data_IF_907639516999
#
_entry.id   IF_907639516999
#
_cell.length_a   1.000
_cell.length_b   1.000
_cell.length_c   1.000
_cell.angle_alpha   90.00
_cell.angle_beta   90.00
_cell.angle_gamma   90.00
#
_symmetry.space_group_name_H-M   'P 1'
#
loop_
_entity.id
_entity.type
_entity.pdbx_description
1 polymer ?
#
# COMPACT_ATOMS: atom_id res chain seq x y z
N UNK A 1 -18.74 22.49 24.72
CA UNK A 1 -18.73 20.95 24.30
C UNK A 1 -17.39 21.15 23.56
N UNK A 2 -16.27 20.14 24.41
CA UNK A 2 -15.22 19.40 24.13
C UNK A 2 -15.44 18.23 23.16
N UNK A 3 -14.15 18.40 22.03
CA UNK A 3 -14.00 17.20 21.15
C UNK A 3 -13.63 16.14 21.92
N UNK A 4 -13.97 15.06 22.53
CA UNK A 4 -13.73 14.15 23.37
C UNK A 4 -14.64 13.43 23.00
N UNK A 5 -15.44 13.03 22.09
CA UNK A 5 -15.97 12.00 22.15
C UNK A 5 -15.98 11.65 20.44
N UNK A 6 -15.41 10.30 19.48
CA UNK A 6 -15.89 9.15 18.87
C UNK A 6 -13.86 9.01 18.50
N UNK A 7 -13.25 7.97 19.97
CA UNK A 7 -12.71 7.15 19.91
C UNK A 7 -13.24 5.48 20.66
N UNK A 8 -14.29 5.37 20.40
CA UNK A 8 -14.60 4.14 20.79
C UNK A 8 -13.45 3.16 20.93
N UNK A 9 -13.37 2.22 21.94
CA UNK A 9 -12.04 1.56 22.03
C UNK A 9 -11.94 0.73 21.46
N UNK A 10 -11.24 0.34 20.52
CA UNK A 10 -9.97 0.22 19.34
C UNK A 10 -9.97 -1.50 20.02
N UNK A 11 -10.05 -2.76 19.96
CA UNK A 11 -9.49 -3.72 20.76
C UNK A 11 -8.20 -3.27 20.89
N UNK A 12 -7.84 -3.43 22.98
CA UNK A 12 -6.41 -3.34 23.01
C UNK A 12 -5.68 -4.55 22.52
N UNK A 13 -6.00 -5.55 21.78
CA UNK A 13 -4.93 -6.19 20.80
C UNK A 13 -4.57 -6.17 19.56
N UNK A 14 -5.17 -4.76 19.18
CA UNK A 14 -4.86 -4.09 17.94
C UNK A 14 -3.50 -2.89 18.42
N UNK A 15 -3.99 -2.54 19.22
CA UNK A 15 -2.96 -1.00 20.18
C UNK A 15 -1.55 -2.26 20.32
N UNK A 16 -1.27 -3.03 21.26
CA UNK A 16 -0.62 -3.89 21.54
C UNK A 16 0.80 -4.16 20.04
N UNK A 17 0.09 -4.14 18.96
CA UNK A 17 1.02 -4.44 18.10
C UNK A 17 1.70 -3.36 18.07
N UNK A 18 1.88 -2.11 18.14
CA UNK A 18 2.69 -0.66 18.01
C UNK A 18 3.88 -0.56 18.20
N UNK A 19 4.97 -0.45 18.20
CA UNK A 19 5.75 -0.03 19.15
C UNK A 19 5.80 1.08 19.43
N UNK A 20 5.44 2.42 18.43
CA UNK A 20 5.09 3.85 18.93
C UNK A 20 4.28 4.66 18.20
N UNK A 21 3.72 5.41 18.75
CA UNK A 21 2.61 6.47 18.35
C UNK A 21 3.16 7.66 17.58
N UNK A 22 4.77 7.93 16.68
CA UNK A 22 5.36 8.55 16.35
C UNK A 22 5.38 8.38 14.89
N UNK A 23 4.30 9.07 14.29
CA UNK A 23 3.74 9.25 12.93
C UNK A 23 3.87 10.81 12.14
N UNK A 24 4.87 10.98 11.35
CA UNK A 24 5.42 12.42 11.32
C UNK A 24 4.29 12.92 10.01
N UNK A 25 3.91 13.54 9.87
CA UNK A 25 3.16 14.18 9.03
C UNK A 25 4.05 15.33 8.12
N UNK A 26 4.36 14.82 6.91
CA UNK A 26 5.05 16.18 6.28
C UNK A 26 4.09 16.28 5.21
N UNK A 27 4.73 17.61 4.75
CA UNK A 27 3.86 18.68 3.56
C UNK A 27 4.29 18.36 2.36
N UNK A 28 5.67 18.33 2.42
CA UNK A 28 6.17 18.25 1.26
C UNK A 28 7.00 16.89 0.53
N UNK A 29 7.21 16.34 -0.68
CA UNK A 29 6.37 16.98 -1.68
C UNK A 29 5.34 17.18 -1.79
N UNK A 30 4.37 16.17 -1.17
CA UNK A 30 3.16 16.36 -1.19
C UNK A 30 2.71 15.78 0.49
N UNK A 31 1.33 15.91 0.87
CA UNK A 31 1.33 15.31 2.39
C UNK A 31 1.43 13.78 2.67
N UNK A 32 2.05 13.78 2.84
CA UNK A 32 2.23 11.87 3.23
C UNK A 32 2.74 11.79 5.07
N UNK A 33 2.80 10.36 5.36
CA UNK A 33 3.11 10.81 6.65
C UNK A 33 4.31 9.44 6.85
N UNK A 34 5.61 9.17 7.40
CA UNK A 34 5.96 8.63 7.85
C UNK A 34 6.35 7.89 8.92
N UNK A 35 6.48 6.82 9.35
CA UNK A 35 6.43 5.88 10.88
C UNK A 35 7.66 5.29 10.55
N UNK A 36 8.30 5.01 11.53
CA UNK A 36 9.57 3.98 12.12
C UNK A 36 8.80 3.18 13.38
N UNK A 37 9.35 2.18 13.26
CA UNK A 37 9.25 1.05 14.83
C UNK A 37 7.40 0.92 14.80
N UNK A 38 6.73 0.57 13.62
CA UNK A 38 5.59 0.74 13.21
C UNK A 38 5.31 -0.82 14.28
N UNK A 39 5.30 -2.00 13.98
CA UNK A 39 5.03 -2.95 15.22
C UNK A 39 6.20 -3.22 15.96
N UNK A 40 5.56 -3.44 17.31
CA UNK A 40 6.23 -3.95 18.22
C UNK A 40 7.63 -4.99 17.47
N UNK A 41 9.23 -5.34 18.32
CA UNK A 41 9.93 -6.51 17.67
C UNK A 41 9.48 -7.80 17.42
N UNK A 42 8.74 -8.23 18.05
CA UNK A 42 8.17 -9.64 18.47
C UNK A 42 7.19 -10.27 17.04
N UNK A 43 6.72 -9.03 16.86
CA UNK A 43 5.83 -9.28 15.37
C UNK A 43 6.48 -9.20 14.05
N UNK A 44 7.15 -7.90 14.15
CA UNK A 44 7.88 -7.38 13.04
C UNK A 44 8.31 -8.80 12.46
N UNK A 45 9.66 -9.75 13.46
CA UNK A 45 10.18 -10.60 13.58
C UNK A 45 8.91 -11.81 12.73
N UNK A 46 8.05 -12.30 13.59
CA UNK A 46 7.19 -13.03 12.60
C UNK A 46 7.10 -12.99 11.42
N UNK A 47 6.44 -11.78 10.64
CA UNK A 47 6.39 -11.08 9.69
C UNK A 47 7.68 -11.83 8.67
N UNK A 48 8.76 -11.61 9.04
CA UNK A 48 9.51 -12.13 8.06
C UNK A 48 9.81 -13.53 8.43
N UNK A 49 9.93 -14.04 9.51
CA UNK A 49 9.47 -15.98 9.31
C UNK A 49 8.36 -16.68 8.41
N UNK A 50 7.29 -15.57 8.38
CA UNK A 50 6.20 -16.36 7.83
C UNK A 50 6.70 -15.82 6.33
N UNK A 51 6.70 -15.07 6.03
CA UNK A 51 6.91 -14.82 4.57
C UNK A 51 8.33 -16.22 4.15
N UNK A 52 9.16 -16.17 4.64
CA UNK A 52 10.06 -16.69 4.52
C UNK A 52 9.84 -18.22 4.67
N UNK A 53 8.73 -18.45 4.94
CA UNK A 53 7.70 -19.94 5.20
C UNK A 53 7.39 -20.31 4.10
N UNK A 54 6.43 -18.86 3.61
CA UNK A 54 5.89 -19.11 2.26
C UNK A 54 6.51 -19.10 1.11
N UNK A 55 7.53 -18.46 1.38
CA UNK A 55 8.67 -18.61 -0.03
C UNK A 55 8.79 -20.19 0.02
N UNK A 56 9.46 -20.62 0.99
CA UNK A 56 10.24 -22.11 1.23
C UNK A 56 8.80 -23.18 0.73
N UNK A 57 7.44 -23.02 1.26
CA UNK A 57 6.89 -23.67 1.04
C UNK A 57 5.92 -23.88 -0.65
N UNK A 58 5.82 -22.34 -0.90
CA UNK A 58 4.88 -22.21 -2.00
C UNK A 58 5.85 -21.01 -2.87
N UNK A 59 6.92 -21.78 -3.44
CA UNK A 59 7.24 -20.77 -4.17
C UNK A 59 6.30 -20.06 -5.58
N UNK A 60 5.98 -21.28 -6.04
CA UNK A 60 4.93 -20.77 -7.33
C UNK A 60 4.22 -20.09 -6.77
N UNK A 61 3.57 -19.38 -6.15
CA UNK A 61 3.09 -18.27 -5.37
C UNK A 61 3.53 -17.09 -5.57
N UNK A 62 4.70 -16.91 -6.39
CA UNK A 62 5.42 -15.67 -6.10
C UNK A 62 5.46 -15.61 -7.49
N UNK A 63 4.51 -14.29 -7.88
CA UNK A 63 5.13 -13.60 -9.45
C UNK A 63 5.49 -12.23 -9.79
N UNK A 64 6.04 -12.32 -11.02
CA UNK A 64 5.73 -10.51 -11.63
C UNK A 64 4.70 -10.20 -11.67
N UNK A 65 4.90 -8.77 -10.68
CA UNK A 65 3.76 -8.43 -10.57
C UNK A 65 3.19 -7.60 -11.98
N UNK A 66 4.05 -7.38 -12.76
CA UNK A 66 3.52 -6.48 -13.84
C UNK A 66 4.88 -6.78 -14.78
N UNK A 67 4.04 -6.65 -16.09
CA UNK A 67 5.11 -6.54 -17.17
C UNK A 67 6.59 -5.76 -17.01
N UNK A 68 6.37 -4.57 -16.75
CA UNK A 68 7.32 -3.45 -16.97
C UNK A 68 7.29 -3.09 -15.85
N UNK A 69 7.56 -4.45 -14.48
CA UNK A 69 7.89 -3.62 -13.15
C UNK A 69 8.82 -5.10 -12.53
N UNK A 70 10.00 -4.55 -12.11
CA UNK A 70 10.68 -5.23 -11.57
C UNK A 70 10.86 -5.89 -10.50
N UNK A 71 9.62 -6.14 -9.61
CA UNK A 71 9.29 -6.68 -8.38
C UNK A 71 8.43 -8.24 -8.96
N UNK A 72 8.81 -9.43 -8.32
CA UNK A 72 8.11 -10.05 -7.80
C UNK A 72 7.33 -10.27 -6.60
N UNK A 73 5.96 -10.57 -6.32
CA UNK A 73 5.00 -10.92 -5.34
C UNK A 73 4.24 -11.53 -5.39
N UNK A 74 3.22 -11.29 -3.92
CA UNK A 74 2.72 -12.77 -3.77
C UNK A 74 1.39 -11.40 -3.00
N UNK A 75 -0.18 -12.06 -3.65
CA UNK A 75 -0.92 -10.83 -2.95
C UNK A 75 -1.32 -11.56 -1.63
N UNK A 76 -2.05 -10.35 -0.85
CA UNK A 76 -2.45 -10.17 0.72
C UNK A 76 -3.43 -11.42 0.93
N UNK A 77 -4.12 -11.97 -0.55
CA UNK A 77 -4.75 -13.08 -0.30
C UNK A 77 -4.14 -14.30 0.01
N UNK A 78 -3.31 -14.03 -0.42
CA UNK A 78 -2.27 -15.52 -0.79
C UNK A 78 -1.47 -15.77 0.72
N UNK A 79 -1.30 -14.40 1.82
CA UNK A 79 -0.47 -14.53 2.73
C UNK A 79 -2.13 -14.53 4.09
N UNK A 80 -3.22 -15.04 3.55
CA UNK A 80 -3.80 -15.14 5.10
C UNK A 80 -3.88 -16.00 5.87
N UNK A 81 -3.55 -15.86 7.23
CA UNK A 81 -3.45 -16.72 7.93
C UNK A 81 -1.83 -16.75 8.93
N UNK A 82 -1.27 -15.66 8.39
CA UNK A 82 0.07 -15.46 8.59
C UNK A 82 0.14 -13.88 9.56
N UNK A 83 1.01 -13.12 9.79
CA UNK A 83 1.38 -11.90 10.52
C UNK A 83 0.67 -11.15 9.14
N UNK A 84 0.79 -11.42 8.33
CA UNK A 84 0.28 -10.15 7.11
C UNK A 84 -1.21 -9.99 6.75
N UNK A 85 -1.86 -11.06 7.80
CA UNK A 85 -3.44 -10.88 7.92
C UNK A 85 -3.50 -8.97 8.55
N UNK A 86 -3.10 -8.60 9.28
CA UNK A 86 -3.42 -7.21 10.02
C UNK A 86 -3.31 -6.09 8.96
N UNK A 87 -2.96 -6.52 7.48
CA UNK A 87 -2.70 -5.39 6.74
C UNK A 87 -4.11 -5.71 5.46
N UNK A 88 -4.92 -6.65 5.57
CA UNK A 88 -6.16 -6.73 5.12
C UNK A 88 -7.21 -7.04 6.44
N UNK A 89 -6.85 -6.51 8.01
CA UNK A 89 -7.79 -6.46 8.53
C UNK A 89 -8.47 -4.96 9.01
N UNK A 90 -9.78 -5.20 9.46
CA UNK A 90 -10.65 -3.65 9.32
C UNK A 90 -9.85 -2.64 10.11
N UNK A 91 -9.20 -2.84 11.33
CA UNK A 91 -8.49 -2.14 12.37
C UNK A 91 -7.37 -1.18 11.53
N UNK A 92 -6.63 -2.31 10.68
CA UNK A 92 -5.87 -1.82 9.61
C UNK A 92 -5.91 -0.21 8.83
N UNK A 93 -7.19 -1.20 7.99
CA UNK A 93 -8.13 -0.30 7.23
C UNK A 93 -8.53 1.51 7.79
N UNK A 94 -9.24 0.97 9.02
CA UNK A 94 -9.23 2.16 9.07
C UNK A 94 -8.51 3.26 9.68
N UNK A 95 -7.35 2.91 10.81
CA UNK A 95 -6.14 3.54 11.23
C UNK A 95 -5.74 4.50 10.03
N UNK A 96 -5.35 3.30 8.70
CA UNK A 96 -4.69 4.15 7.57
C UNK A 96 -5.51 5.03 6.56
N UNK A 97 -6.72 4.68 7.02
CA UNK A 97 -7.87 5.59 6.31
C UNK A 97 -8.31 6.90 7.06
N UNK A 98 -8.59 6.56 8.09
CA UNK A 98 -8.56 7.92 9.64
C UNK A 98 -7.50 8.97 9.34
N UNK A 99 -5.95 7.92 9.71
CA UNK A 99 -4.71 8.85 9.62
C UNK A 99 -4.90 10.06 8.42
N UNK A 100 -5.29 9.28 6.93
CA UNK A 100 -5.22 10.65 6.01
C UNK A 100 -6.14 11.40 5.82
N UNK A 101 -7.58 10.95 6.42
CA UNK A 101 -8.82 12.02 6.31
C UNK A 101 -9.61 11.02 5.39
N UNK A 102 -9.54 10.00 5.00
CA UNK A 102 -10.76 9.15 3.34
C UNK A 102 -11.44 8.55 3.88
N UNK A 103 -12.87 8.91 3.53
CA UNK A 103 -13.77 7.58 3.94
C UNK A 103 -13.59 6.87 2.67
N UNK A 104 -13.31 5.89 3.39
CA UNK A 104 -13.03 4.45 2.34
C UNK A 104 -13.96 3.31 2.47
N UNK A 105 -13.84 2.70 1.29
CA UNK A 105 -14.86 1.60 1.09
C UNK A 105 -15.26 0.36 1.65
N UNK A 106 -14.09 0.11 2.64
CA UNK A 106 -13.72 -1.80 2.84
C UNK A 106 -12.68 -2.57 2.01
N UNK A 107 -12.96 -1.88 0.99
CA UNK A 107 -11.77 -2.80 -0.10
C UNK A 107 -10.68 -2.27 0.39
N UNK A 108 -9.76 -3.45 0.10
CA UNK A 108 -7.95 -3.46 0.34
C UNK A 108 -7.49 -4.44 -0.83
N UNK A 109 -6.69 -3.44 -1.65
CA UNK A 109 -5.34 -4.37 -2.25
C UNK A 109 -4.66 -4.39 -1.88
N UNK A 110 -3.48 -5.27 -2.21
CA UNK A 110 -2.43 -5.21 -1.49
C UNK A 110 -1.54 -6.58 -2.12
N UNK A 111 -0.43 -6.36 -1.72
CA UNK A 111 1.09 -7.39 -2.05
C UNK A 111 2.11 -7.28 -1.79
N UNK A 112 2.91 -8.56 -0.84
CA UNK A 112 4.43 -8.30 -0.85
C UNK A 112 5.33 -8.11 -2.31
N UNK A 113 5.84 -7.02 -1.66
CA UNK A 113 6.74 -7.24 -3.36
C UNK A 113 8.13 -7.08 -3.01
N UNK A 114 8.82 -7.77 -3.79
CA UNK A 114 10.46 -7.96 -3.57
C UNK A 114 11.02 -7.90 -5.04
N UNK A 115 12.03 -6.88 -4.60
CA UNK A 115 12.97 -6.44 -5.80
C UNK A 115 14.33 -7.00 -5.20
N UNK A 116 14.74 -7.97 -6.29
CA UNK A 116 16.26 -8.33 -6.74
C UNK A 116 17.23 -7.20 -6.44
N UNK A 117 18.21 -7.36 -6.11
CA UNK A 117 19.53 -6.89 -6.27
C UNK A 117 19.73 -6.70 -7.47
N UNK A 118 20.14 -4.43 -7.76
CA UNK A 118 20.06 -4.12 -9.61
C UNK A 118 18.99 -4.18 -9.72
N UNK A 119 17.72 -4.01 -9.29
CA UNK A 119 16.72 -3.86 -10.00
C UNK A 119 16.41 -2.30 -9.98
N UNK A 120 16.02 -2.24 -12.20
CA UNK A 120 16.17 -1.04 -12.51
C UNK A 120 15.17 0.27 -11.69
N UNK A 121 15.39 1.05 -11.92
CA UNK A 121 14.53 2.58 -12.35
C UNK A 121 13.15 2.19 -12.36
N UNK A 122 11.62 2.60 -11.56
CA UNK A 122 10.72 1.88 -12.02
C UNK A 122 10.11 3.09 -12.27
N UNK A 123 8.83 3.02 -13.13
CA UNK A 123 7.87 4.03 -13.84
C UNK A 123 7.36 4.77 -12.92
N UNK A 124 7.61 6.47 -13.10
CA UNK A 124 7.02 6.97 -11.91
C UNK A 124 5.22 7.09 -12.52
N UNK A 125 3.98 7.56 -11.39
CA UNK A 125 3.00 7.10 -11.08
C UNK A 125 2.05 7.80 -9.86
N UNK A 126 1.10 8.28 -10.19
CA UNK A 126 0.52 8.26 -9.08
C UNK A 126 -0.51 7.57 -8.47
N UNK A 127 -0.81 6.29 -8.49
CA UNK A 127 -1.74 5.59 -8.09
C UNK A 127 -3.43 5.49 -8.21
N UNK A 128 -3.74 6.38 -8.85
CA UNK A 128 -4.62 7.20 -9.46
C UNK A 128 -5.82 5.93 -9.51
N UNK A 129 -5.68 5.03 -9.71
CA UNK A 129 -6.20 3.72 -10.70
C UNK A 129 -7.44 3.05 -9.91
N UNK A 130 -8.44 2.40 -10.97
CA UNK A 130 -9.52 1.89 -10.63
C UNK A 130 -9.00 0.14 -10.41
N UNK A 131 -9.98 -0.50 -9.29
CA UNK A 131 -9.57 -1.71 -8.89
C UNK A 131 -11.21 -2.17 -8.93
N UNK A 132 -11.20 -3.09 -8.80
CA UNK A 132 -12.44 -4.36 -9.20
C UNK A 132 -12.99 -5.52 -8.10
N UNK A 133 -13.74 -5.01 -7.14
CA UNK A 133 -13.62 -6.25 -6.11
C UNK A 133 -15.11 -7.00 -6.87
N UNK A 134 -15.44 -8.01 -6.04
CA UNK A 134 -16.28 -9.28 -6.24
C UNK A 134 -17.42 -8.84 -5.28
N UNK A 135 -18.70 -8.48 -5.68
CA UNK A 135 -20.01 -8.89 -4.84
C UNK A 135 -20.54 -7.03 -4.34
N UNK A 136 -20.96 -7.38 -3.31
CA UNK A 136 -21.85 -6.12 -2.63
C UNK A 136 -20.38 -5.54 -2.02
N UNK A 137 -20.92 -4.17 -1.41
CA UNK A 137 -20.02 -3.38 -0.71
C UNK A 137 -19.88 -3.86 0.66
N UNK A 138 -18.15 -4.16 0.96
CA UNK A 138 -18.18 -5.02 2.44
C UNK A 138 -19.19 -3.84 3.70
N UNK A 139 -19.34 -5.00 4.89
CA UNK A 139 -20.21 -4.00 5.91
C UNK A 139 -18.74 -3.30 6.56
N UNK A 140 -19.84 -2.74 7.46
CA UNK A 140 -18.78 -1.72 8.58
C UNK A 140 -17.64 -2.55 9.22
N UNK A 141 -17.70 -3.80 9.67
CA UNK A 141 -16.70 -4.04 10.40
C UNK A 141 -15.63 -5.42 9.45
N UNK A 142 -15.82 -5.32 8.08
CA UNK A 142 -15.69 -6.05 7.04
C UNK A 142 -14.32 -5.69 6.36
N UNK A 143 -13.74 -6.19 5.88
CA UNK A 143 -12.66 -5.93 4.39
C UNK A 143 -13.06 -6.62 3.14
N UNK A 144 -13.16 -6.33 2.10
CA UNK A 144 -12.90 -7.22 0.80
C UNK A 144 -11.66 -6.80 0.07
N UNK A 145 -11.39 -8.29 -0.07
CA UNK A 145 -9.81 -8.59 -0.93
C UNK A 145 -10.55 -8.97 -2.35
N UNK A 146 -9.27 -8.80 -3.30
CA UNK A 146 -9.81 -8.77 -4.74
C UNK A 146 -9.48 -10.53 -4.99
N UNK A 147 -10.38 -11.22 -5.78
CA UNK A 147 -11.05 -13.24 -5.39
C UNK A 147 -10.71 -13.02 -7.32
N UNK A 148 -10.22 -14.45 -7.45
CA UNK A 148 -10.34 -14.60 -8.84
C UNK A 148 -11.59 -14.71 -9.63
N UNK A 149 -12.44 -14.92 -8.77
CA UNK A 149 -13.85 -14.59 -9.91
C UNK A 149 -13.50 -13.46 -10.05
N UNK A 150 -13.02 -12.24 -10.32
CA UNK A 150 -12.70 -10.62 -10.99
C UNK A 150 -11.84 -10.22 -10.75
N UNK A 151 -11.40 -9.93 -12.29
CA UNK A 151 -10.12 -9.36 -12.61
C UNK A 151 -9.51 -7.99 -12.30
N UNK A 152 -8.91 -7.58 -11.34
CA UNK A 152 -8.74 -6.90 -10.46
C UNK A 152 -8.77 -5.62 -11.36
N UNK A 153 -7.71 -5.09 -12.37
CA UNK A 153 -7.27 -3.90 -13.18
C UNK A 153 -8.18 -3.78 -14.44
N UNK A 154 -9.40 -4.97 -14.54
CA UNK A 154 -9.93 -4.63 -15.92
C UNK A 154 -11.79 -5.01 -15.25
N UNK A 155 -12.08 -5.67 -14.30
CA UNK A 155 -13.38 -6.41 -13.58
C UNK A 155 -13.81 -7.24 -14.73
N UNK A 156 -12.96 -8.39 -15.77
CA UNK A 156 -12.96 -8.95 -16.02
C UNK A 156 -13.47 -9.98 -15.56
N UNK A 157 -14.74 -10.42 -15.53
CA UNK A 157 -15.56 -12.02 -14.55
C UNK A 157 -16.47 -12.51 -15.75
N UNK A 158 -17.21 -14.00 -15.03
CA UNK A 158 -17.86 -14.44 -15.61
C UNK A 158 -19.16 -13.81 -15.37
N UNK A 159 -20.26 -14.57 -16.32
CA UNK A 159 -22.21 -13.79 -16.46
C UNK A 159 -22.51 -13.92 -15.28
N UNK A 160 -23.31 -12.83 -14.48
CA UNK A 160 -24.16 -13.10 -13.09
C UNK A 160 -23.04 -12.78 -12.21
N UNK A 161 -21.69 -12.57 -12.09
CA UNK A 161 -20.45 -11.90 -11.35
C UNK A 161 -20.67 -10.53 -11.09
N UNK A 162 -20.99 -10.14 -10.01
CA UNK A 162 -20.63 -8.18 -9.60
C UNK A 162 -19.66 -8.48 -9.39
N UNK A 163 -19.24 -6.97 -10.22
CA UNK A 163 -17.90 -6.35 -10.11
C UNK A 163 -17.78 -5.02 -9.98
N UNK A 164 -17.82 -4.54 -8.55
CA UNK A 164 -17.56 -3.08 -7.97
C UNK A 164 -16.94 -2.38 -8.52
N UNK A 165 -16.37 -1.61 -9.18
CA UNK A 165 -15.58 -0.67 -9.42
C UNK A 165 -14.89 0.16 -7.88
N UNK A 166 -13.98 0.25 -7.95
CA UNK A 166 -13.73 1.49 -6.69
C UNK A 166 -12.32 1.87 -7.02
N UNK A 167 -11.93 3.06 -6.88
CA UNK A 167 -10.76 3.61 -6.47
C UNK A 167 -9.84 3.59 -5.56
N UNK A 168 -8.66 3.40 -5.92
CA UNK A 168 -7.51 3.91 -5.08
C UNK A 168 -7.55 5.07 -4.00
N UNK A 169 -7.40 5.05 -2.75
CA UNK A 169 -7.68 6.32 -2.47
C UNK A 169 -6.55 6.62 -1.43
N UNK A 170 -5.71 5.74 -0.90
CA UNK A 170 -4.91 6.06 0.14
C UNK A 170 -3.71 4.84 -0.13
N UNK A 171 -2.73 5.00 -0.24
CA UNK A 171 -1.14 4.07 -0.68
C UNK A 171 -0.90 4.07 0.60
N UNK A 172 -0.10 2.80 1.28
CA UNK A 172 0.57 2.12 2.13
C UNK A 172 1.98 1.66 1.70
N UNK A 173 2.93 2.20 1.82
CA UNK A 173 3.73 1.00 1.61
C UNK A 173 4.77 0.79 2.84
N UNK A 174 4.60 -0.59 3.14
CA UNK A 174 5.59 -1.24 5.07
C UNK A 174 6.85 -1.88 4.15
N UNK A 175 8.03 -1.68 5.13
CA UNK A 175 9.20 -2.20 4.60
C UNK A 175 9.65 -2.74 5.33
N UNK A 176 10.10 -4.12 4.89
CA UNK A 176 10.38 -5.22 5.95
C UNK A 176 11.32 -5.63 5.13
N UNK A 177 12.52 -7.26 5.51
CA UNK A 177 13.39 -7.82 5.62
C UNK A 177 14.24 -6.95 4.56
N UNK A 178 14.52 -5.85 5.09
CA UNK A 178 15.95 -4.83 4.26
C UNK A 178 16.61 -4.50 5.57
N UNK A 179 17.65 -5.16 6.10
CA UNK A 179 18.68 -5.66 6.81
C UNK A 179 19.59 -4.49 6.81
N UNK A 180 20.19 -3.65 7.32
CA UNK A 180 21.07 -2.72 7.32
C UNK A 180 21.51 -2.41 5.96
N UNK A 181 20.12 -1.45 5.94
CA UNK A 181 19.90 -0.61 4.51
C UNK A 181 20.74 0.77 5.43
N UNK A 182 21.76 1.10 4.31
CA UNK A 182 22.11 2.81 4.50
C UNK A 182 22.36 3.48 3.31
N UNK A 183 22.21 5.07 3.34
CA UNK A 183 22.55 5.82 2.20
C UNK A 183 23.40 5.33 1.50
N UNK A 184 23.25 5.24 -0.10
CA UNK A 184 23.63 4.62 -1.11
C UNK A 184 23.39 3.31 -1.28
N UNK A 185 22.91 2.73 -0.54
CA UNK A 185 22.50 1.11 -1.51
C UNK A 185 21.50 1.17 -2.32
N UNK A 186 20.77 2.50 -2.10
CA UNK A 186 19.65 2.46 -3.61
C UNK A 186 18.50 2.02 -3.02
N UNK A 187 17.26 1.45 -3.67
CA UNK A 187 16.00 1.14 -3.46
C UNK A 187 14.61 1.69 -2.47
N UNK A 188 15.50 2.80 -2.30
CA UNK A 188 14.39 4.29 -1.83
C UNK A 188 13.29 4.10 -2.60
N UNK A 189 12.05 5.07 -1.89
CA UNK A 189 11.09 5.01 -2.80
C UNK A 189 11.04 6.77 -3.22
N UNK A 190 10.86 7.39 -4.27
CA UNK A 190 11.30 8.39 -4.75
C UNK A 190 9.86 8.89 -4.81
N UNK A 191 9.53 10.84 -4.21
CA UNK A 191 8.44 11.28 -4.26
C UNK A 191 8.68 12.42 -4.79
N UNK A 192 8.07 12.94 -6.27
CA UNK A 192 7.81 14.04 -6.77
C UNK A 192 7.04 14.65 -6.13
N UNK A 193 7.57 16.60 -6.36
CA UNK A 193 6.91 17.48 -6.05
C UNK A 193 5.99 17.71 -7.17
N UNK A 194 6.39 17.57 -8.27
CA UNK A 194 5.29 17.88 -9.46
C UNK A 194 6.15 16.65 -10.99
N UNK A 195 5.34 16.09 -11.82
CA UNK A 195 5.62 15.53 -12.48
C UNK A 195 4.43 16.33 -13.78
N UNK A 196 5.00 17.25 -14.30
CA UNK A 196 3.83 17.83 -15.28
C UNK A 196 4.80 18.26 -16.64
N UNK A 197 4.34 17.69 -17.90
CA UNK A 197 4.76 17.65 -19.20
C UNK A 197 6.04 18.65 -19.25
N UNK A 198 6.88 18.31 -19.05
CA UNK A 198 7.94 19.44 -20.21
C UNK A 198 9.38 20.40 -19.03
N UNK A 199 9.40 20.22 -18.00
CA UNK A 199 9.81 21.09 -17.27
C UNK A 199 11.24 19.98 -16.02
N UNK A 200 12.54 20.61 -16.44
CA UNK A 200 13.31 20.00 -15.29
C UNK A 200 13.03 18.43 -14.65
N UNK A 201 14.61 18.23 -14.37
CA UNK A 201 14.53 17.18 -13.29
C UNK A 201 13.52 17.05 -12.03
N UNK A 202 12.43 16.43 -12.01
CA UNK A 202 11.76 16.84 -11.12
C UNK A 202 12.41 17.14 -9.30
N UNK A 203 11.84 18.04 -8.49
CA UNK A 203 12.71 17.68 -7.28
C UNK A 203 12.37 16.73 -6.59
N UNK A 204 12.82 15.91 -6.03
CA UNK A 204 12.20 14.54 -5.53
C UNK A 204 12.92 14.65 -3.90
N UNK A 205 12.19 13.65 -3.23
CA UNK A 205 12.58 13.18 -1.63
C UNK A 205 12.26 11.50 -2.18
N UNK A 206 13.76 10.82 -1.66
CA UNK A 206 14.10 10.10 -1.39
C UNK A 206 13.87 9.30 0.09
N UNK A 207 12.74 8.27 -0.02
CA UNK A 207 12.58 7.80 1.58
C UNK A 207 13.05 6.06 1.50
N UNK A 208 13.71 6.03 2.74
CA UNK A 208 14.69 5.15 2.75
C UNK A 208 13.60 3.66 3.20
N UNK A 209 14.28 2.93 2.46
CA UNK A 209 13.38 1.57 2.49
C UNK A 209 13.39 0.94 4.38
N UNK A 210 13.50 1.19 5.24
CA UNK A 210 14.21 0.61 6.33
C UNK A 210 13.16 0.16 6.89
N UNK A 211 13.61 -1.20 7.72
CA UNK A 211 13.00 -1.94 8.73
C UNK A 211 12.07 -1.50 9.03
N UNK A 212 10.96 -1.88 9.28
CA UNK A 212 9.61 -1.71 10.56
C UNK A 212 8.87 0.07 10.05
N UNK A 213 9.48 0.35 8.98
CA UNK A 213 9.13 1.52 8.54
C UNK A 213 7.98 1.52 7.53
N UNK A 214 7.22 2.79 7.20
CA UNK A 214 6.22 2.75 6.87
C UNK A 214 6.45 4.40 6.04
N UNK A 215 5.31 4.49 4.60
CA UNK A 215 5.38 5.52 3.89
C UNK A 215 3.53 5.15 3.43
N UNK A 216 2.84 6.35 3.97
CA UNK A 216 1.49 6.45 3.48
C UNK A 216 1.22 7.68 3.29
N UNK A 217 0.20 7.96 2.19
CA UNK A 217 -0.29 9.15 1.77
C UNK A 217 -1.76 9.08 1.58
N UNK A 218 -2.46 10.10 0.84
CA UNK A 218 -3.68 10.18 0.28
C UNK A 218 -3.00 9.76 -1.38
N UNK A 219 -3.95 9.13 -2.75
CA UNK A 219 -3.74 8.82 -3.45
C UNK A 219 -4.62 10.17 -4.29
N UNK A 220 -3.99 10.56 -5.13
CA UNK A 220 -4.27 12.04 -5.54
C UNK A 220 -3.65 12.01 -7.16
N UNK A 221 -4.25 12.71 -7.97
CA UNK A 221 -3.35 12.86 -9.35
C UNK A 221 -2.00 13.77 -9.21
N UNK A 222 -1.45 14.17 -8.10
CA UNK A 222 -0.08 14.63 -7.78
C UNK A 222 0.86 14.36 -7.10
N UNK A 223 0.52 12.82 -6.42
CA UNK A 223 1.20 12.41 -5.92
C UNK A 223 2.14 11.16 -6.19
N UNK A 224 2.97 11.34 -6.91
CA UNK A 224 3.70 11.01 -8.25
C UNK A 224 4.71 10.43 -7.31
N UNK A 225 5.30 9.16 -7.37
CA UNK A 225 6.06 8.19 -6.63
C UNK A 225 7.09 7.30 -7.33
N UNK A 226 7.88 6.19 -7.56
CA UNK A 226 8.41 5.36 -8.08
C UNK A 226 8.98 4.92 -6.74
N UNK A 227 9.85 3.26 -7.55
CA UNK A 227 11.10 2.45 -6.55
C UNK A 227 11.81 3.28 -7.26
N UNK A 228 12.99 3.41 -6.80
CA UNK A 228 14.09 4.18 -7.30
C UNK A 228 15.10 3.62 -7.43
N UNK A 229 15.22 2.02 -7.74
CA UNK A 229 16.24 0.86 -7.96
C UNK A 229 17.09 1.34 -7.26
N UNK A 230 18.03 0.32 -8.34
CA UNK A 230 19.75 0.69 -8.16
C UNK A 230 19.92 -0.39 -6.60
N UNK A 231 19.00 -1.05 -5.73
CA UNK A 231 19.24 -1.42 -4.66
C UNK A 231 20.66 -2.52 -4.94
N UNK A 232 21.35 -2.31 -3.70
CA UNK A 232 22.52 -3.63 -3.63
C UNK A 232 22.09 -4.13 -2.91
N UNK A 233 21.29 -4.54 -2.54
CA UNK A 233 20.38 -5.84 -1.11
C UNK A 233 18.81 -6.17 -1.85
N UNK A 234 18.45 -7.01 -1.30
CA UNK A 234 16.82 -7.51 -1.51
C UNK A 234 16.49 -6.60 -0.82
N UNK A 235 14.69 -5.80 -1.82
CA UNK A 235 14.71 -4.61 -1.29
C UNK A 235 12.42 -5.39 -0.99
N UNK A 236 12.03 -5.52 0.03
CA UNK A 236 10.89 -5.96 0.26
C UNK A 236 10.01 -5.22 0.72
N UNK A 237 8.30 -4.88 0.62
CA UNK A 237 7.80 -4.16 1.22
C UNK A 237 6.17 -4.68 0.81
N UNK A 238 5.01 -4.83 1.83
CA UNK A 238 3.81 -4.63 1.67
C UNK A 238 3.78 -3.00 0.78
N UNK A 239 2.97 -3.58 -0.36
CA UNK A 239 2.21 -2.45 -0.96
C UNK A 239 0.99 -2.79 -1.51
N UNK A 240 -0.47 -1.65 -0.43
CA UNK A 240 -1.56 -1.61 -0.60
C UNK A 240 -1.84 -0.82 -0.39
N UNK A 241 -3.31 -0.51 -0.96
CA UNK A 241 -4.34 0.68 -1.16
C UNK A 241 -5.50 -0.14 -0.36
N UNK A 242 -5.85 1.01 0.37
CA UNK A 242 -7.75 1.23 1.08
C UNK A 242 -8.29 2.36 -0.47
N UNK A 243 -9.40 1.73 -0.63
CA UNK A 243 -10.27 2.54 -2.03
C UNK A 243 -11.31 3.34 -1.45
N UNK A 244 -12.05 4.14 -2.42
CA UNK A 244 -12.89 4.97 -2.11
C UNK A 244 -13.70 4.66 -2.95
N UNK A 245 -15.37 5.54 -3.07
CA UNK A 245 -16.11 5.25 -4.27
C UNK A 245 -15.48 5.99 -5.56
N UNK A 246 -16.16 5.75 -6.68
CA UNK A 246 -15.93 6.45 -8.15
C UNK A 246 -16.25 7.50 -7.76
N UNK A 247 -17.72 7.87 -7.32
CA UNK A 247 -18.07 9.10 -7.19
C UNK A 247 -17.32 9.84 -6.50
N UNK A 248 -16.88 9.57 -5.58
CA UNK A 248 -16.07 10.97 -4.19
C UNK A 248 -14.24 10.89 -5.22
N UNK A 249 -14.36 10.02 -5.87
CA UNK A 249 -12.71 10.62 -6.69
C UNK A 249 -13.54 11.66 -7.71
N UNK A 250 -14.43 10.86 -8.51
CA UNK A 250 -14.91 12.14 -9.71
C UNK A 250 -15.23 13.57 -8.90
N UNK A 251 -16.08 13.67 -7.79
CA UNK A 251 -16.58 15.02 -7.24
C UNK A 251 -14.86 15.44 -6.91
N UNK A 252 -13.85 14.92 -6.83
CA UNK A 252 -12.63 15.44 -5.64
C UNK A 252 -11.73 16.09 -7.09
N UNK A 253 -11.36 15.22 -8.02
CA UNK A 253 -10.44 15.22 -8.86
C UNK A 253 -11.04 15.61 -10.61
N UNK A 254 -12.49 15.12 -10.65
CA UNK A 254 -12.45 14.81 -12.29
C UNK A 254 -12.49 13.37 -12.46
N UNK A 255 -12.77 12.95 -13.72
CA UNK A 255 -13.01 11.35 -14.16
C UNK A 255 -12.13 11.10 -14.99
N UNK A 256 -11.49 11.98 -15.78
CA UNK A 256 -10.37 12.20 -16.51
C UNK A 256 -9.13 12.15 -16.07
N UNK A 257 -9.25 12.04 -14.55
CA UNK A 257 -8.32 12.10 -14.18
C UNK A 257 -7.47 10.51 -13.21
N UNK A 258 -8.95 9.46 -13.40
CA UNK A 258 -8.61 8.73 -13.15
C UNK A 258 -7.47 7.80 -14.23
N UNK A 259 -6.95 7.00 -13.99
CA UNK A 259 -5.93 6.48 -15.33
C UNK A 259 -6.53 5.04 -15.29
N UNK A 260 -6.53 4.37 -16.36
CA UNK A 260 -6.98 2.77 -16.20
C UNK A 260 -5.38 2.21 -17.09
N UNK A 261 -5.69 1.01 -16.66
CA UNK A 261 -4.67 0.20 -17.26
C UNK A 261 -4.10 -0.27 -18.75
#
# INVERSE_FOLDING_TARGET
MTTESVLEARPKRFADLFAHRRWIRRSEPFPHVYARDVFVPEYFARMSEDLAQVRRESPGLFQQVAANYSADGISLANLRGTAFDVFASRDWHDLVAGIVGVTATGDVEGSVHHHAPGAPYGWPHNDLNPAWFPGAAPGPDEVRLPAESVETKSGKREAGVLARESIRAVAVLFYFGNPDWQPGDGGETALYNNLSDGEKLPDLTLIPPLDNSLILFEVTPRTWHTFAGGNVKDRNSVVMWVHRTKDDAVARWGGDKIVYW
#
